data_IF_933062742853
#
_entry.id   IF_933062742853
#
_cell.length_a   1.000
_cell.length_b   1.000
_cell.length_c   1.000
_cell.angle_alpha   90.00
_cell.angle_beta   90.00
_cell.angle_gamma   90.00
#
_symmetry.space_group_name_H-M   'P 1'
#
loop_
_entity.id
_entity.type
_entity.pdbx_description
1 polymer ?
#
# COMPACT_ATOMS: atom_id res chain seq x y z
N UNK A 1 21.78 -11.62 -5.51
CA UNK A 1 21.40 -11.78 -7.34
C UNK A 1 21.89 -10.11 -6.89
N UNK A 2 22.84 -10.28 -7.97
CA UNK A 2 24.06 -8.63 -8.59
C UNK A 2 23.43 -8.42 -9.66
N UNK A 3 23.12 -7.09 -9.34
CA UNK A 3 22.11 -5.87 -10.36
C UNK A 3 23.36 -6.18 -11.70
N UNK A 4 23.03 -5.98 -12.95
CA UNK A 4 23.53 -5.59 -13.96
C UNK A 4 24.21 -4.15 -14.09
N UNK A 5 25.74 -4.17 -14.51
CA UNK A 5 26.10 -2.61 -15.31
C UNK A 5 25.15 -2.07 -15.59
N UNK A 6 24.53 -1.86 -16.20
CA UNK A 6 23.56 -1.35 -17.18
C UNK A 6 22.19 -1.07 -16.12
N UNK A 7 21.86 -1.28 -15.14
CA UNK A 7 20.53 -1.32 -14.40
C UNK A 7 21.34 -0.68 -13.13
N UNK A 8 22.24 -0.99 -12.62
CA UNK A 8 23.10 0.23 -11.71
C UNK A 8 23.01 1.86 -12.45
N UNK A 9 23.91 1.74 -13.57
CA UNK A 9 23.35 3.01 -14.12
C UNK A 9 22.31 3.41 -14.16
N UNK A 10 21.55 3.13 -14.78
CA UNK A 10 20.06 3.51 -14.67
C UNK A 10 19.27 3.93 -13.46
N UNK A 11 20.16 3.23 -12.18
CA UNK A 11 19.51 3.81 -10.94
C UNK A 11 19.96 4.76 -10.39
N UNK A 12 21.68 5.12 -10.78
CA UNK A 12 22.11 6.28 -10.09
C UNK A 12 22.04 7.24 -10.84
N UNK A 13 21.50 7.40 -12.63
CA UNK A 13 20.84 8.36 -13.27
C UNK A 13 19.22 8.96 -12.60
N UNK A 14 18.93 7.89 -11.84
CA UNK A 14 17.86 8.14 -11.12
C UNK A 14 17.56 9.12 -10.53
N UNK A 15 18.62 8.91 -9.32
CA UNK A 15 19.01 9.44 -7.97
C UNK A 15 19.76 10.69 -8.27
N UNK A 16 20.48 10.89 -9.31
CA UNK A 16 21.17 12.09 -9.64
C UNK A 16 19.73 13.51 -10.55
N UNK A 17 18.82 12.99 -10.83
CA UNK A 17 17.70 13.18 -11.17
C UNK A 17 17.07 14.27 -9.63
N UNK A 18 16.67 12.84 -8.65
CA UNK A 18 16.16 13.33 -7.98
C UNK A 18 16.66 14.32 -7.29
N UNK A 19 18.01 14.82 -6.90
CA UNK A 19 18.82 15.45 -6.54
C UNK A 19 19.18 16.93 -7.23
N UNK A 20 18.52 16.55 -8.29
CA UNK A 20 18.74 18.07 -9.20
C UNK A 20 20.25 18.24 -9.80
N UNK A 21 20.84 16.79 -10.24
CA UNK A 21 22.23 17.08 -10.11
C UNK A 21 22.52 16.39 -11.83
N UNK A 22 21.73 16.12 -12.41
CA UNK A 22 21.61 15.71 -13.94
C UNK A 22 21.64 16.74 -14.98
N UNK A 23 21.45 17.88 -14.60
CA UNK A 23 21.15 19.15 -15.56
C UNK A 23 20.15 18.66 -16.38
N UNK A 24 19.34 17.25 -16.57
CA UNK A 24 18.45 16.88 -17.76
C UNK A 24 16.71 17.10 -16.73
N UNK A 25 16.24 18.03 -17.00
CA UNK A 25 14.86 18.15 -16.97
C UNK A 25 13.77 16.72 -17.68
N UNK A 26 13.46 16.08 -17.09
CA UNK A 26 12.59 15.12 -16.66
C UNK A 26 11.49 15.45 -16.81
N UNK A 27 10.37 15.84 -17.81
CA UNK A 27 9.04 16.28 -17.65
C UNK A 27 8.44 14.66 -17.24
N UNK A 28 7.64 14.75 -16.10
CA UNK A 28 6.93 13.57 -15.68
C UNK A 28 5.48 14.19 -16.85
N UNK A 29 5.14 13.22 -17.30
CA UNK A 29 3.30 13.60 -18.03
C UNK A 29 2.46 14.00 -16.82
N UNK A 30 1.02 14.18 -17.54
CA UNK A 30 0.32 15.24 -16.13
C UNK A 30 -0.28 14.10 -15.98
N UNK A 31 -0.38 12.60 -16.21
CA UNK A 31 -0.86 11.38 -15.13
C UNK A 31 0.32 10.89 -14.10
N UNK A 32 1.25 11.60 -13.79
CA UNK A 32 2.37 11.52 -12.93
C UNK A 32 2.24 12.34 -11.91
N UNK A 33 1.05 13.60 -12.15
CA UNK A 33 0.40 14.27 -11.38
C UNK A 33 -0.89 13.47 -10.83
N UNK A 34 -1.04 13.46 -9.06
CA UNK A 34 -2.48 13.11 -8.87
C UNK A 34 -3.03 14.69 -9.17
N UNK A 35 -4.71 14.59 -9.73
CA UNK A 35 -5.72 15.18 -9.44
C UNK A 35 -6.32 15.97 -8.69
N UNK A 36 -6.21 14.67 -7.53
CA UNK A 36 -6.56 15.01 -6.11
C UNK A 36 -5.39 14.66 -5.37
N UNK A 37 -5.36 15.54 -4.09
CA UNK A 37 -4.01 15.26 -3.05
C UNK A 37 -4.56 14.11 -1.96
N UNK A 38 -5.95 13.45 -1.99
CA UNK A 38 -6.23 12.52 -1.28
C UNK A 38 -6.44 11.27 -1.85
N UNK A 39 -5.60 10.83 -1.74
CA UNK A 39 -5.52 9.29 -2.35
C UNK A 39 -6.78 8.12 -2.68
N UNK A 40 -7.39 8.35 -1.12
CA UNK A 40 -8.73 7.60 -1.36
C UNK A 40 -9.83 8.32 -2.38
N UNK A 41 -9.72 9.56 -2.66
CA UNK A 41 -10.75 10.03 -3.02
C UNK A 41 -10.37 10.20 -4.90
N UNK A 42 -9.09 9.74 -4.70
CA UNK A 42 -7.80 10.01 -6.18
C UNK A 42 -8.76 8.71 -6.80
N UNK A 43 -8.55 7.45 -5.90
CA UNK A 43 -8.83 5.96 -6.29
C UNK A 43 -10.05 5.37 -5.99
N UNK A 44 -10.95 6.00 -5.25
CA UNK A 44 -12.44 5.64 -4.96
C UNK A 44 -13.74 6.58 -5.25
N UNK A 45 -13.01 8.05 -5.85
CA UNK A 45 -13.84 8.98 -5.73
C UNK A 45 -15.25 9.02 -6.46
N UNK A 46 -15.06 7.98 -7.91
CA UNK A 46 -16.17 7.40 -8.57
C UNK A 46 -17.06 6.81 -7.56
N UNK A 47 -16.86 6.14 -6.27
CA UNK A 47 -17.66 4.98 -5.62
C UNK A 47 -18.39 5.69 -4.44
N UNK A 48 -19.27 5.32 -4.14
CA UNK A 48 -20.16 5.48 -2.68
C UNK A 48 -19.58 4.34 -1.47
N UNK A 49 -18.38 4.33 -1.03
CA UNK A 49 -17.79 3.50 0.02
C UNK A 49 -18.99 2.87 1.37
N UNK A 50 -19.78 3.72 1.44
CA UNK A 50 -20.81 3.39 2.62
C UNK A 50 -21.67 2.49 2.07
N UNK A 51 -21.35 2.31 0.58
CA UNK A 51 -22.91 1.11 -0.52
C UNK A 51 -22.25 0.61 -1.10
N UNK A 52 -20.86 -0.11 -0.78
CA UNK A 52 -19.56 -0.20 -1.97
C UNK A 52 -20.13 -1.90 -1.89
N UNK A 53 -19.83 -2.60 -3.32
CA UNK A 53 -19.77 -3.77 -2.95
C UNK A 53 -18.46 -4.45 -3.39
N UNK A 54 -18.02 -5.61 -2.62
CA UNK A 54 -16.92 -6.13 -2.81
C UNK A 54 -16.08 -5.94 -3.68
N UNK A 55 -17.01 -6.33 -5.31
CA UNK A 55 -16.26 -6.45 -6.55
C UNK A 55 -15.74 -5.34 -7.62
N UNK A 56 -16.40 -3.93 -6.41
CA UNK A 56 -16.31 -2.76 -7.23
C UNK A 56 -14.68 -2.45 -6.94
N UNK A 57 -14.50 -2.95 -5.19
CA UNK A 57 -12.99 -2.70 -5.09
C UNK A 57 -11.73 -3.65 -6.10
N UNK A 58 -12.31 -4.28 -6.53
CA UNK A 58 -11.04 -5.56 -7.24
C UNK A 58 -10.37 -4.70 -8.16
N UNK A 59 -9.04 -4.81 -8.44
CA UNK A 59 -8.13 -4.24 -9.47
C UNK A 59 -7.74 -2.85 -8.98
N UNK A 60 -8.55 -2.07 -7.87
CA UNK A 60 -8.11 -1.08 -6.94
C UNK A 60 -6.59 -1.02 -6.09
N UNK A 61 -5.45 -0.76 -6.28
CA UNK A 61 -4.48 -0.97 -4.93
C UNK A 61 -4.02 0.51 -5.23
N UNK A 62 -3.79 1.01 -3.63
CA UNK A 62 -2.68 1.91 -3.48
C UNK A 62 -1.47 1.68 -3.05
N UNK A 63 -0.36 2.10 -3.30
CA UNK A 63 0.85 1.11 -2.62
C UNK A 63 1.71 2.57 -2.02
N UNK A 64 1.87 2.37 -1.24
CA UNK A 64 2.90 3.35 0.30
C UNK A 64 4.32 2.77 0.00
N UNK A 65 4.92 3.88 0.76
CA UNK A 65 6.76 3.72 0.41
C UNK A 65 6.78 2.88 2.09
N UNK A 66 5.93 3.30 3.32
CA UNK A 66 5.91 2.38 4.45
C UNK A 66 4.94 1.44 4.97
N UNK A 67 5.04 1.15 5.81
CA UNK A 67 3.34 -0.12 6.20
C UNK A 67 3.10 0.98 7.28
N UNK A 68 3.64 2.02 8.00
CA UNK A 68 2.91 2.88 8.61
C UNK A 68 1.70 3.59 7.89
N UNK A 69 2.54 4.21 6.77
CA UNK A 69 1.80 4.91 5.94
C UNK A 69 0.54 4.07 5.14
N UNK A 70 0.72 3.17 4.94
CA UNK A 70 -0.15 1.55 4.51
C UNK A 70 -1.60 1.22 5.40
N UNK A 71 -0.93 1.47 6.64
CA UNK A 71 -1.41 1.13 7.29
C UNK A 71 -2.96 2.10 7.79
N UNK A 72 -2.16 2.95 8.01
CA UNK A 72 -3.12 4.46 7.86
C UNK A 72 -4.08 4.27 6.65
N UNK A 73 -3.30 4.40 6.12
CA UNK A 73 -4.26 4.15 4.57
C UNK A 73 -5.50 3.20 4.68
N UNK A 74 -5.26 2.21 4.70
CA UNK A 74 -6.05 1.10 5.37
C UNK A 74 -6.99 1.20 6.07
N UNK A 75 -7.27 1.76 7.56
CA UNK A 75 -7.23 2.24 8.52
C UNK A 75 -8.53 3.31 7.85
N UNK A 76 -8.64 4.15 7.06
CA UNK A 76 -9.27 5.23 6.70
C UNK A 76 -10.26 4.78 5.71
N UNK A 77 -9.70 3.72 4.80
CA UNK A 77 -10.45 2.93 4.05
C UNK A 77 -12.10 2.30 4.84
N UNK A 78 -11.05 1.33 5.67
CA UNK A 78 -12.33 0.62 6.50
C UNK A 78 -13.43 1.34 7.42
N UNK A 79 -12.89 2.75 8.10
CA UNK A 79 -13.68 3.10 8.54
C UNK A 79 -15.16 3.84 7.53
N UNK A 80 -15.12 3.64 6.28
CA UNK A 80 -16.01 4.22 5.29
C UNK A 80 -17.03 2.83 4.89
N UNK A 81 -16.46 1.76 4.74
CA UNK A 81 -16.99 0.45 4.71
C UNK A 81 -18.24 0.28 5.83
N UNK A 82 -19.51 -0.30 4.95
CA UNK A 82 -20.34 -0.98 5.63
C UNK A 82 -19.98 -2.12 6.48
N UNK A 83 -20.25 -2.23 7.57
CA UNK A 83 -20.48 -3.92 8.59
C UNK A 83 -19.92 -4.20 9.81
N UNK A 84 -19.85 -4.51 10.41
CA UNK A 84 -18.73 -4.70 11.95
C UNK A 84 -17.83 -4.55 11.77
N UNK A 85 -16.79 -3.85 12.36
CA UNK A 85 -15.25 -4.11 12.66
C UNK A 85 -14.65 -5.51 13.60
N UNK A 86 -14.43 -6.23 13.07
CA UNK A 86 -14.33 -7.79 13.76
C UNK A 86 -12.51 -7.79 13.65
N UNK A 87 -11.69 -7.88 15.03
CA UNK A 87 -10.58 -8.68 15.01
C UNK A 87 -10.12 -9.69 14.71
N UNK A 88 -9.56 -10.40 14.20
CA UNK A 88 -9.19 -11.70 14.12
C UNK A 88 -7.24 -11.53 14.93
N UNK A 89 -7.63 -12.85 15.25
CA UNK A 89 -6.31 -12.80 16.27
C UNK A 89 -5.34 -13.84 15.62
N UNK A 90 -4.33 -13.59 15.52
CA UNK A 90 -3.23 -14.51 14.85
C UNK A 90 -3.18 -16.00 15.84
N UNK A 91 -3.06 -16.83 15.15
CA UNK A 91 -2.83 -18.46 15.91
C UNK A 91 -1.52 -18.89 15.43
N UNK A 92 -0.82 -18.39 15.29
CA UNK A 92 0.45 -18.63 14.71
C UNK A 92 1.46 -17.93 15.90
N UNK A 93 2.44 -18.74 16.73
CA UNK A 93 3.51 -18.15 17.26
C UNK A 93 4.73 -17.89 16.55
N UNK A 94 5.50 -16.96 17.12
CA UNK A 94 7.10 -17.29 16.58
C UNK A 94 7.81 -17.54 17.04
N UNK A 95 8.43 -19.02 16.42
CA UNK A 95 9.92 -19.79 17.01
C UNK A 95 10.85 -19.35 16.57
N UNK A 96 11.44 -18.03 17.42
CA UNK A 96 12.82 -17.54 16.94
C UNK A 96 13.46 -17.39 18.42
N UNK A 97 14.79 -17.94 18.56
CA UNK A 97 15.58 -17.53 19.33
C UNK A 97 16.20 -16.44 20.00
N UNK A 98 15.74 -15.34 19.12
CA UNK A 98 15.66 -14.31 19.46
C UNK A 98 14.64 -13.28 20.33
N UNK A 99 14.47 -12.93 21.56
CA UNK A 99 13.41 -12.60 22.15
C UNK A 99 12.67 -11.02 21.09
N UNK A 100 13.48 -10.33 20.31
CA UNK A 100 13.21 -9.21 19.84
C UNK A 100 11.95 -9.48 18.26
N UNK A 101 12.46 -11.03 17.88
CA UNK A 101 11.84 -11.20 16.52
C UNK A 101 10.04 -11.53 17.47
N UNK A 102 9.96 -11.87 18.49
CA UNK A 102 8.63 -11.79 19.07
C UNK A 102 7.79 -9.92 18.70
N UNK A 103 8.42 -9.62 18.63
CA UNK A 103 7.71 -7.98 18.59
C UNK A 103 7.33 -7.93 17.28
N UNK A 104 8.17 -8.15 16.35
CA UNK A 104 8.14 -7.41 14.87
C UNK A 104 7.65 -8.83 13.69
N UNK A 105 6.66 -9.50 14.50
CA UNK A 105 5.52 -10.73 13.32
C UNK A 105 4.62 -10.04 13.99
N UNK A 106 3.77 -9.05 14.35
CA UNK A 106 2.72 -8.81 14.06
C UNK A 106 2.68 -7.40 13.10
N UNK A 107 2.14 -7.14 11.87
CA UNK A 107 0.48 -6.89 12.05
C UNK A 107 0.16 -7.80 10.46
N UNK A 108 0.05 -8.92 10.18
CA UNK A 108 -0.49 -8.59 9.03
C UNK A 108 -2.23 -8.67 9.53
N UNK A 109 -2.88 -7.73 9.68
CA UNK A 109 -4.04 -7.78 9.13
C UNK A 109 -4.77 -7.83 7.86
N UNK A 110 -5.06 -9.17 7.32
CA UNK A 110 -5.68 -9.19 6.41
C UNK A 110 -6.84 -9.28 7.12
N UNK A 111 -7.94 -8.35 6.95
CA UNK A 111 -8.99 -7.63 7.38
C UNK A 111 -9.73 -7.71 6.14
N UNK A 112 -10.09 -9.38 5.68
CA UNK A 112 -11.46 -9.86 4.49
C UNK A 112 -12.56 -9.56 5.19
N UNK A 113 -13.80 -8.41 4.94
CA UNK A 113 -14.53 -8.44 5.24
C UNK A 113 -15.58 -9.48 3.59
N UNK A 114 -15.57 -10.47 4.68
CA UNK A 114 -17.37 -11.13 3.83
C UNK A 114 -17.35 -12.13 4.67
N UNK A 115 -18.60 -12.75 4.74
CA UNK A 115 -18.58 -13.95 5.54
C UNK A 115 -19.19 -14.82 4.72
N UNK A 116 -19.39 -14.65 2.98
CA UNK A 116 -19.53 -15.51 2.20
C UNK A 116 -18.37 -15.82 1.23
N UNK A 117 -17.45 -16.04 1.37
CA UNK A 117 -16.53 -16.63 0.91
C UNK A 117 -16.20 -18.02 1.54
N UNK A 118 -16.72 -19.39 1.22
CA UNK A 118 -16.26 -20.74 1.26
C UNK A 118 -14.92 -20.67 0.56
N UNK A 119 -14.21 -21.21 1.58
CA UNK A 119 -12.58 -21.99 0.86
C UNK A 119 -12.74 -22.63 -0.19
#
# INVERSE_FOLDING_TARGET
>A
MRALAAKRKFSNWLLEIGEGKSGDNVMLTEKCYPSEQNPLKQLYGDLNLSTIMPEELKGRAILAVTNDASIGINNQVLTCLPGETVVYEAVDDIVSDDPNDRLTCGISQLLNTNRNATI
#
